data_IF_694585807125
#
_entry.id   IF_694585807125
#
_cell.length_a   1.000
_cell.length_b   1.000
_cell.length_c   1.000
_cell.angle_alpha   90.00
_cell.angle_beta   90.00
_cell.angle_gamma   90.00
#
_symmetry.space_group_name_H-M   'P 1'
#
loop_
_entity.id
_entity.type
_entity.pdbx_description
1 polymer ?
#
# COMPACT_ATOMS: atom_id res chain seq x y z
N UNK A 1 49.65 59.04 -14.28
CA UNK A 1 48.97 57.45 -15.24
C UNK A 1 48.53 56.94 -14.55
N UNK A 2 47.06 56.95 -14.50
CA UNK A 2 45.73 56.66 -13.67
C UNK A 2 45.35 55.49 -14.73
N UNK A 3 45.44 53.86 -14.53
CA UNK A 3 44.75 53.04 -15.22
C UNK A 3 43.53 52.89 -15.38
N UNK A 4 42.31 53.16 -16.13
CA UNK A 4 41.23 52.74 -16.19
C UNK A 4 40.73 50.86 -16.13
N UNK A 5 40.95 49.79 -15.69
CA UNK A 5 39.72 48.91 -15.70
C UNK A 5 38.60 48.49 -14.93
N UNK A 6 37.61 48.90 -16.10
CA UNK A 6 36.52 48.10 -15.52
C UNK A 6 36.16 46.80 -16.09
N UNK A 7 34.97 45.94 -16.11
CA UNK A 7 34.49 45.54 -14.62
C UNK A 7 34.54 43.84 -15.38
N UNK A 8 33.86 43.06 -13.93
CA UNK A 8 33.66 41.41 -14.30
C UNK A 8 33.64 40.79 -13.45
N UNK A 9 32.60 39.99 -12.69
CA UNK A 9 32.78 38.81 -12.14
C UNK A 9 32.94 39.07 -10.44
N UNK A 10 31.68 39.92 -10.45
CA UNK A 10 31.17 39.27 -8.74
C UNK A 10 29.81 38.35 -8.66
N UNK A 11 29.30 38.10 -9.35
CA UNK A 11 28.26 37.05 -9.82
C UNK A 11 28.26 35.44 -9.82
N UNK A 12 29.80 34.65 -9.91
CA UNK A 12 29.51 33.47 -9.81
C UNK A 12 29.13 32.67 -8.41
N UNK A 13 30.25 33.32 -7.41
CA UNK A 13 30.77 32.52 -6.04
C UNK A 13 29.04 32.57 -5.30
N UNK A 14 27.97 33.32 -5.15
CA UNK A 14 26.90 33.30 -4.38
C UNK A 14 25.79 32.55 -5.01
N UNK A 15 25.86 32.09 -6.14
CA UNK A 15 24.72 30.69 -6.87
C UNK A 15 25.26 29.55 -6.57
N UNK A 16 26.23 29.49 -5.96
CA UNK A 16 26.87 28.22 -6.10
C UNK A 16 26.23 27.80 -4.21
N UNK A 17 26.36 28.76 -2.98
CA UNK A 17 26.34 28.49 -2.40
C UNK A 17 24.57 28.14 -2.01
N UNK A 18 23.51 28.94 -2.68
CA UNK A 18 22.42 28.42 -2.98
C UNK A 18 21.87 27.04 -3.46
N UNK A 19 22.41 26.81 -4.56
CA UNK A 19 22.63 25.27 -5.05
C UNK A 19 23.36 24.26 -4.04
N UNK A 20 24.03 24.31 -3.19
CA UNK A 20 24.13 23.23 -2.15
C UNK A 20 22.97 23.33 -1.19
N UNK A 21 22.72 24.76 -0.27
CA UNK A 21 21.43 24.76 0.87
C UNK A 21 20.17 23.92 -0.28
N UNK A 22 19.59 24.30 -1.84
CA UNK A 22 18.90 23.76 -1.98
C UNK A 22 18.78 21.93 -2.29
N UNK A 23 20.23 21.91 -2.26
CA UNK A 23 20.46 20.14 -2.75
C UNK A 23 20.15 19.74 -1.29
N UNK A 24 20.68 19.86 -0.22
CA UNK A 24 20.48 19.73 1.03
C UNK A 24 18.88 19.15 1.75
N UNK A 25 18.45 20.53 1.23
CA UNK A 25 16.92 20.38 1.76
C UNK A 25 15.97 19.36 1.04
N UNK A 26 16.56 19.44 -0.07
CA UNK A 26 15.85 18.34 -1.28
C UNK A 26 16.39 16.79 -1.56
N UNK A 27 17.10 16.94 -0.41
CA UNK A 27 17.96 15.56 0.41
C UNK A 27 17.34 15.28 1.61
N UNK A 28 15.94 15.56 1.60
CA UNK A 28 14.86 14.78 2.73
C UNK A 28 14.71 13.43 1.45
N UNK A 29 16.09 12.48 2.06
CA UNK A 29 15.72 11.13 1.66
C UNK A 29 15.03 10.71 1.81
N UNK A 30 13.90 9.90 0.77
CA UNK A 30 13.13 8.90 0.64
C UNK A 30 14.46 7.68 1.12
N UNK A 31 14.57 7.45 2.34
CA UNK A 31 15.30 6.05 2.70
C UNK A 31 14.28 5.27 1.87
N UNK A 32 14.76 4.94 1.02
CA UNK A 32 14.42 3.53 0.12
C UNK A 32 13.45 3.14 1.76
N UNK A 33 12.23 3.00 1.84
CA UNK A 33 11.46 2.42 2.88
C UNK A 33 12.12 0.79 2.60
N UNK A 34 12.96 0.35 3.82
CA UNK A 34 13.12 -1.07 3.76
C UNK A 34 12.30 -1.66 3.19
N UNK A 35 12.46 -2.60 1.82
CA UNK A 35 11.10 -3.15 1.44
C UNK A 35 9.85 -3.22 2.59
N UNK A 36 9.13 -2.42 2.86
CA UNK A 36 7.77 -2.47 3.85
C UNK A 36 7.46 -4.23 3.21
N UNK A 37 7.15 -4.59 4.14
CA UNK A 37 6.30 -6.08 3.43
C UNK A 37 5.00 -6.31 3.32
N UNK A 38 4.85 -5.29 2.33
CA UNK A 38 3.38 -5.22 1.85
C UNK A 38 2.50 -6.04 1.13
N UNK A 39 1.69 -6.80 1.03
CA UNK A 39 1.34 -7.77 0.92
C UNK A 39 0.49 -7.29 -0.57
N UNK A 40 0.25 -8.35 -1.56
CA UNK A 40 -0.39 -8.32 -2.74
C UNK A 40 -1.82 -9.04 -2.93
N UNK A 41 -3.08 -8.78 -3.18
CA UNK A 41 -3.91 -9.30 -3.90
C UNK A 41 -3.79 -10.02 -5.51
N UNK A 42 -3.25 -11.28 -5.78
CA UNK A 42 -2.49 -11.89 -6.88
C UNK A 42 -4.36 -12.29 -7.16
N UNK A 43 -5.14 -13.03 -6.92
CA UNK A 43 -6.27 -13.09 -7.76
C UNK A 43 -7.64 -12.75 -6.47
N UNK A 44 -8.64 -12.42 -7.42
CA UNK A 44 -9.81 -12.08 -6.74
C UNK A 44 -10.55 -13.41 -8.15
N UNK A 45 -11.59 -14.44 -7.26
CA UNK A 45 -12.42 -15.24 -7.78
C UNK A 45 -14.03 -14.95 -7.52
N UNK A 46 -14.70 -15.10 -8.08
CA UNK A 46 -16.50 -15.14 -7.91
C UNK A 46 -16.92 -15.96 -8.54
N UNK A 47 -17.30 -17.39 -7.52
CA UNK A 47 -17.80 -18.50 -8.18
C UNK A 47 -19.17 -18.31 -9.56
N UNK A 48 -19.03 -19.05 -10.49
CA UNK A 48 -20.49 -19.03 -11.31
C UNK A 48 -20.57 -17.68 -12.44
N UNK A 49 -19.81 -16.46 -12.60
CA UNK A 49 -19.63 -16.01 -13.27
C UNK A 49 -18.13 -15.05 -13.35
N UNK A 50 -17.87 -14.28 -14.48
CA UNK A 50 -16.62 -13.07 -14.59
C UNK A 50 -17.16 -12.13 -13.86
N UNK A 51 -16.73 -11.55 -12.28
CA UNK A 51 -16.87 -10.30 -12.02
C UNK A 51 -15.88 -9.20 -12.14
N UNK A 52 -16.01 -8.32 -12.36
CA UNK A 52 -14.81 -7.33 -12.23
C UNK A 52 -14.97 -6.79 -10.50
N UNK A 53 -13.89 -6.12 -10.37
CA UNK A 53 -13.59 -5.48 -8.96
C UNK A 53 -13.03 -4.30 -8.67
N UNK A 54 -13.07 -3.69 -7.74
CA UNK A 54 -11.93 -2.48 -7.60
C UNK A 54 -11.53 -2.06 -5.89
N UNK A 55 -10.72 -2.48 -5.63
CA UNK A 55 -10.18 -1.67 -4.49
C UNK A 55 -9.98 -0.11 -4.07
N UNK A 56 -10.85 0.20 -3.47
CA UNK A 56 -10.33 1.38 -2.33
C UNK A 56 -10.13 1.71 -0.94
N UNK A 57 -9.29 2.69 -0.69
CA UNK A 57 -8.57 2.96 0.12
C UNK A 57 -7.42 3.15 0.43
N UNK A 58 -6.51 3.00 1.73
CA UNK A 58 -5.16 3.29 1.55
C UNK A 58 -4.97 3.82 3.15
N UNK A 59 -3.61 4.15 3.46
CA UNK A 59 -3.88 5.30 4.39
C UNK A 59 -4.43 6.68 4.48
N UNK A 60 -4.91 7.67 5.79
CA UNK A 60 -5.47 8.58 5.29
C UNK A 60 -4.33 9.85 4.93
N UNK A 61 -4.87 10.54 3.58
CA UNK A 61 -4.38 10.88 2.69
C UNK A 61 -3.41 10.33 1.57
N UNK A 62 -3.43 9.24 0.95
CA UNK A 62 -2.59 8.29 0.67
C UNK A 62 -3.25 7.53 0.09
N UNK A 63 -5.08 8.19 -0.24
CA UNK A 63 -5.97 6.87 -1.00
C UNK A 63 -5.52 6.21 -1.96
N UNK A 64 -5.93 4.94 -2.28
CA UNK A 64 -5.59 4.29 -3.62
C UNK A 64 -7.16 4.28 -4.16
N UNK A 65 -7.43 4.36 -5.62
CA UNK A 65 -8.13 3.58 -6.17
C UNK A 65 -7.56 3.13 -7.72
N UNK A 66 -8.17 1.02 -7.71
CA UNK A 66 -7.74 0.88 -8.80
C UNK A 66 -7.63 -0.90 -8.25
N UNK A 67 -7.59 -1.57 -9.38
CA UNK A 67 -6.86 -3.35 -9.76
C UNK A 67 -6.06 -3.79 -8.73
N UNK A 68 -5.25 -3.22 -8.98
CA UNK A 68 -3.42 -3.58 -7.51
C UNK A 68 -2.72 -2.30 -7.32
N UNK A 69 -1.66 -2.60 -6.15
CA UNK A 69 -0.56 -2.51 -6.53
C UNK A 69 -0.50 -2.08 -4.78
N UNK A 70 1.05 -2.55 -3.93
CA UNK A 70 0.94 -2.92 -2.93
C UNK A 70 0.77 -2.34 -1.54
N UNK A 71 -0.35 -2.94 -1.32
CA UNK A 71 -1.09 -2.22 -0.19
C UNK A 71 -0.42 -1.56 1.41
N UNK A 72 -0.64 -0.07 1.32
CA UNK A 72 0.14 1.00 2.41
C UNK A 72 0.30 -0.07 3.36
N UNK A 73 1.92 0.67 4.42
CA UNK A 73 1.60 0.21 5.98
C UNK A 73 0.82 0.37 6.58
N UNK A 74 1.09 -0.50 7.92
CA UNK A 74 -0.13 -0.85 8.82
C UNK A 74 -0.96 0.56 9.10
N UNK A 75 -2.10 -0.05 9.32
CA UNK A 75 -2.81 1.27 9.53
C UNK A 75 -4.00 1.50 8.64
N UNK A 76 -3.38 1.23 7.44
CA UNK A 76 -3.89 1.19 6.07
C UNK A 76 -5.46 -0.09 6.01
N UNK A 77 -6.77 0.84 5.37
CA UNK A 77 -8.11 0.20 5.39
C UNK A 77 -8.00 0.54 4.05
N UNK A 78 -8.77 -1.23 3.32
CA UNK A 78 -9.26 -0.94 2.47
C UNK A 78 -10.63 -1.99 2.64
N UNK A 79 -11.32 -1.11 1.24
CA UNK A 79 -12.65 -2.19 0.92
C UNK A 79 -12.12 -2.49 -0.49
N UNK A 80 -12.65 -4.00 -0.71
CA UNK A 80 -12.53 -5.00 -1.79
C UNK A 80 -14.34 -4.92 -2.61
N UNK A 81 -14.34 -3.94 -3.17
CA UNK A 81 -15.70 -3.76 -3.71
C UNK A 81 -15.87 -4.74 -4.74
N UNK A 82 -17.37 -5.41 -4.89
CA UNK A 82 -17.65 -6.40 -6.06
C UNK A 82 -19.14 -6.35 -6.08
N UNK A 83 -19.42 -5.92 -7.59
CA UNK A 83 -20.56 -5.45 -8.05
C UNK A 83 -21.52 -6.45 -7.97
N UNK A 84 -22.69 -6.20 -7.29
CA UNK A 84 -23.94 -6.93 -7.37
C UNK A 84 -23.77 -8.14 -6.30
N UNK A 85 -22.41 -8.11 -5.21
CA UNK A 85 -22.47 -8.99 -4.19
C UNK A 85 -22.19 -8.61 -2.86
N UNK A 86 -21.21 -6.92 -2.77
CA UNK A 86 -21.07 -6.18 -1.86
C UNK A 86 -19.57 -6.12 -1.87
N UNK A 87 -19.15 -5.66 -0.41
CA UNK A 87 -17.57 -5.26 -0.27
C UNK A 87 -17.49 -6.38 0.84
N UNK A 88 -15.66 -6.72 0.70
CA UNK A 88 -14.73 -7.28 1.77
C UNK A 88 -13.81 -5.91 2.48
N UNK A 89 -14.50 -5.23 3.57
CA UNK A 89 -13.54 -4.22 4.38
C UNK A 89 -12.08 -5.20 5.06
N UNK A 90 -10.80 -4.69 4.68
CA UNK A 90 -9.92 -5.37 5.48
C UNK A 90 -8.77 -4.21 5.71
N UNK A 91 -7.95 -4.69 6.86
CA UNK A 91 -7.15 -3.47 7.20
C UNK A 91 -5.92 -4.21 7.49
N UNK A 92 -4.56 -3.51 7.27
CA UNK A 92 -3.24 -4.07 7.43
C UNK A 92 -3.11 -3.75 8.98
N UNK A 93 -2.92 -4.54 9.71
CA UNK A 93 -2.43 -4.51 11.23
C UNK A 93 -0.97 -4.42 11.80
N UNK A 94 -0.28 -4.83 10.64
CA UNK A 94 0.98 -4.36 10.73
C UNK A 94 1.60 -5.98 11.14
N UNK A 95 3.08 -5.70 11.68
CA UNK A 95 3.87 -7.08 13.07
C UNK A 95 2.65 -6.88 14.07
N UNK A 96 1.94 -8.03 13.90
CA UNK A 96 1.35 -8.66 14.90
C UNK A 96 1.31 -10.20 14.74
N UNK A 97 2.27 -10.94 16.14
CA UNK A 97 1.70 -12.25 16.02
C UNK A 97 2.18 -12.94 17.33
N UNK A 98 0.54 -13.67 17.95
CA UNK A 98 1.20 -15.14 18.35
C UNK A 98 0.46 -15.84 16.85
N UNK A 99 1.98 -16.97 16.28
CA UNK A 99 1.58 -17.66 15.42
C UNK A 99 3.07 -17.49 14.31
N UNK A 100 2.64 -17.95 13.09
CA UNK A 100 3.89 -18.49 12.03
C UNK A 100 4.01 -17.36 11.12
N UNK A 101 3.87 -16.35 11.01
CA UNK A 101 3.86 -15.40 10.03
C UNK A 101 4.83 -13.85 10.56
N UNK A 102 5.26 -13.03 10.05
CA UNK A 102 5.44 -11.64 10.13
C UNK A 102 4.73 -9.88 10.34
N UNK A 103 3.96 -10.59 9.40
CA UNK A 103 2.68 -9.36 9.68
C UNK A 103 1.19 -10.15 9.15
N UNK A 104 0.18 -9.63 9.72
CA UNK A 104 -1.29 -9.77 10.02
C UNK A 104 -2.09 -8.86 9.25
N UNK A 105 -3.05 -9.19 8.40
CA UNK A 105 -4.50 -8.60 7.61
C UNK A 105 -5.81 -8.91 8.38
N UNK A 106 -6.23 -8.20 8.88
CA UNK A 106 -7.69 -8.27 9.82
C UNK A 106 -9.05 -7.86 8.60
N UNK A 107 -9.96 -8.76 8.39
CA UNK A 107 -11.01 -8.69 7.26
C UNK A 107 -12.12 -8.41 8.38
N UNK A 108 -12.86 -7.23 8.30
CA UNK A 108 -13.70 -7.00 8.92
C UNK A 108 -15.01 -8.07 9.75
N UNK A 109 -14.62 -9.09 8.77
CA UNK A 109 -16.20 -10.20 8.60
C UNK A 109 -15.42 -11.37 8.91
N UNK A 110 -14.44 -11.65 9.27
CA UNK A 110 -13.46 -12.92 9.73
C UNK A 110 -13.29 -12.86 11.01
N UNK A 111 -13.85 -13.97 11.21
CA UNK A 111 -13.05 -14.50 12.91
C UNK A 111 -11.83 -14.79 12.91
N UNK A 112 -11.31 -14.73 11.92
CA UNK A 112 -9.56 -14.90 12.15
C UNK A 112 -8.22 -13.94 11.48
N UNK A 113 -7.42 -13.33 12.05
CA UNK A 113 -6.48 -12.70 11.26
C UNK A 113 -5.58 -13.74 9.91
N UNK A 114 -5.74 -12.86 9.25
CA UNK A 114 -5.01 -13.64 7.68
C UNK A 114 -3.05 -12.68 8.01
N UNK A 115 -2.40 -14.48 8.16
CA UNK A 115 -1.13 -13.83 8.21
C UNK A 115 0.03 -14.15 7.54
N UNK A 116 0.69 -13.47 7.30
CA UNK A 116 1.88 -13.38 6.39
C UNK A 116 3.49 -13.16 6.24
N UNK A 117 4.57 -14.27 5.72
CA UNK A 117 6.05 -13.52 5.69
C UNK A 117 6.50 -13.06 4.15
N UNK A 118 7.37 -12.54 4.47
CA UNK A 118 7.44 -11.49 3.36
C UNK A 118 6.81 -10.47 2.28
N UNK A 119 6.67 -10.51 0.89
CA UNK A 119 5.97 -9.55 0.09
C UNK A 119 4.36 -10.73 -0.07
N UNK A 120 3.48 -10.82 0.75
CA UNK A 120 2.42 -11.64 1.19
C UNK A 120 1.57 -12.07 -0.40
N UNK A 121 0.76 -12.74 -0.19
CA UNK A 121 0.45 -13.42 -2.04
C UNK A 121 -1.03 -13.28 -1.71
N UNK A 122 -1.97 -12.83 -1.60
CA UNK A 122 -3.15 -12.75 -1.15
C UNK A 122 -4.16 -13.65 -2.29
N UNK A 123 -4.92 -14.70 -2.48
CA UNK A 123 -5.62 -14.87 -2.99
C UNK A 123 -7.02 -15.09 -2.48
N UNK A 124 -8.38 -14.10 -2.76
CA UNK A 124 -10.05 -14.47 -2.64
C UNK A 124 -10.32 -15.22 -3.31
N UNK A 125 -11.14 -15.80 -3.26
CA UNK A 125 -12.25 -17.07 -3.77
C UNK A 125 -13.64 -16.50 -2.91
N UNK A 126 -14.78 -15.83 -3.72
CA UNK A 126 -15.96 -15.90 -3.00
C UNK A 126 -17.02 -16.47 -4.10
N UNK A 127 -17.61 -17.27 -3.04
CA UNK A 127 -18.91 -18.22 -3.50
C UNK A 127 -20.16 -17.11 -4.06
N UNK A 128 -21.57 -17.63 -4.52
CA UNK A 128 -22.56 -17.30 -4.71
C UNK A 128 -23.46 -16.85 -3.93
N UNK A 129 -23.10 -17.26 -2.48
CA UNK A 129 -23.73 -16.93 -1.10
C UNK A 129 -22.68 -15.71 -0.49
N UNK A 130 -21.62 -15.26 -1.16
CA UNK A 130 -20.76 -13.95 -0.75
C UNK A 130 -19.80 -14.55 0.60
N UNK A 131 -19.95 -16.45 0.33
CA UNK A 131 -18.83 -16.31 1.37
C UNK A 131 -17.04 -16.10 0.92
N UNK A 132 -16.59 -15.92 1.86
CA UNK A 132 -14.83 -15.52 0.61
C UNK A 132 -13.95 -16.48 1.57
N UNK A 133 -13.11 -16.76 1.53
CA UNK A 133 -11.32 -17.22 1.40
C UNK A 133 -10.36 -16.82 1.34
N UNK A 134 -9.77 -16.29 1.99
CA UNK A 134 -8.25 -15.88 1.53
C UNK A 134 -7.05 -16.74 1.83
N UNK A 135 -6.35 -16.47 1.03
CA UNK A 135 -5.06 -18.00 1.20
C UNK A 135 -4.36 -17.53 0.35
N UNK A 136 -2.65 -17.64 0.75
CA UNK A 136 -1.62 -17.56 0.29
C UNK A 136 -0.65 -17.03 0.93
N UNK A 137 -0.81 -17.32 2.32
CA UNK A 137 -0.76 -16.68 3.69
C UNK A 137 0.40 -18.16 4.64
N UNK A 138 0.43 -17.54 5.41
CA UNK A 138 0.82 -18.52 6.85
C UNK A 138 -0.42 -19.32 6.80
N UNK A 139 -1.63 -18.90 7.02
CA UNK A 139 -3.21 -19.04 7.15
C UNK A 139 -4.21 -19.23 6.41
N UNK A 140 -5.40 -19.43 6.46
CA UNK A 140 -6.34 -19.33 5.12
C UNK A 140 -7.31 -18.70 6.44
N UNK A 141 -8.00 -18.19 6.25
CA UNK A 141 -9.34 -17.30 6.62
C UNK A 141 -10.75 -17.43 5.71
N UNK A 142 -11.44 -17.43 6.62
CA UNK A 142 -12.98 -17.28 6.07
C UNK A 142 -13.65 -16.10 6.58
N UNK A 143 -15.03 -15.82 5.75
CA UNK A 143 -15.75 -14.54 6.39
C UNK A 143 -16.72 -14.55 5.31
N UNK A 144 -17.32 -13.05 5.59
CA UNK A 144 -18.74 -13.40 4.46
C UNK A 144 -18.73 -12.00 3.93
N UNK A 145 -19.02 -11.57 2.54
CA UNK A 145 -19.07 -9.86 1.94
C UNK A 145 -20.25 -9.31 2.78
N UNK A 146 -19.56 -8.00 2.71
CA UNK A 146 -20.86 -6.97 3.38
C UNK A 146 -21.80 -6.61 2.48
N UNK A 147 -23.44 -7.09 2.54
CA UNK A 147 -23.85 -6.71 1.49
C UNK A 147 -23.92 -4.82 1.73
N UNK A 148 -24.45 -4.37 0.40
CA UNK A 148 -24.58 -2.94 -0.32
C UNK A 148 -25.81 -2.05 0.25
#
# INVERSE_FOLDING_TARGET
>A
MAGIVHPRILGLAQCSYWYKLLQTVYQFQFSPVSSLNMFTITSVTVSGTSRSYIILGGQPGKEVIGPVSPFGPQGSVYQLCIPGLGFIKFTDVGPKVSGPGDWAVQFASASATWNYSGGGEAKIAIDNAGNFTVSGGANNVTGKVTPW
#
